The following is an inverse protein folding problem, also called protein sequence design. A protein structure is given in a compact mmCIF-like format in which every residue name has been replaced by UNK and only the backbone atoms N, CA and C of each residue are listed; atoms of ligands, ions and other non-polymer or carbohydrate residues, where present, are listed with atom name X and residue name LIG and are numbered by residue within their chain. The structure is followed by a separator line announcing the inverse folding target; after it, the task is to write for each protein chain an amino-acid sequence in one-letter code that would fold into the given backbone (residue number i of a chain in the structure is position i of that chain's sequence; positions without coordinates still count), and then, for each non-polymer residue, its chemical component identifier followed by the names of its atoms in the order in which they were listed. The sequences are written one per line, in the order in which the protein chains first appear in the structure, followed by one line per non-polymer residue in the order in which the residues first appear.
data_IF_301762687434
#
_entry.id   IF_301762687434
#
_cell.length_a   1.000
_cell.length_b   1.000
_cell.length_c   1.000
_cell.angle_alpha   90.00
_cell.angle_beta   90.00
_cell.angle_gamma   90.00
#
_symmetry.space_group_name_H-M   'P 1'
#
loop_
_entity.id
_entity.type
_entity.pdbx_description
1 polymer ?
#
# COMPACT_ATOMS: atom_id res chain seq x y z
N UNK A 1 9.76 12.65 -25.31
CA UNK A 1 9.20 13.49 -24.37
C UNK A 1 8.19 12.06 -23.34
N UNK A 2 8.44 11.61 -21.79
CA UNK A 2 7.65 10.37 -21.44
C UNK A 2 6.13 10.68 -21.20
N UNK A 3 5.52 10.11 -22.10
CA UNK A 3 3.96 9.90 -21.86
C UNK A 3 3.13 9.50 -20.72
N UNK A 4 2.90 10.34 -19.57
CA UNK A 4 2.42 10.11 -18.31
C UNK A 4 0.51 10.16 -18.88
N UNK A 5 0.18 8.81 -18.69
CA UNK A 5 -0.90 8.95 -18.99
C UNK A 5 -1.71 9.32 -17.33
N UNK A 6 -2.98 10.22 -17.36
CA UNK A 6 -3.60 10.59 -15.98
C UNK A 6 -4.08 9.33 -16.07
N UNK A 7 -4.40 9.51 -14.24
CA UNK A 7 -5.30 8.37 -14.09
C UNK A 7 -6.12 8.95 -12.56
N UNK A 8 -8.11 9.18 -12.94
CA UNK A 8 -8.55 9.87 -11.99
C UNK A 8 -8.57 9.44 -10.83
N UNK A 9 -8.82 9.88 -9.44
CA UNK A 9 -8.98 9.37 -8.59
C UNK A 9 -9.99 9.86 -7.58
N UNK A 10 -10.90 8.94 -6.88
CA UNK A 10 -12.24 10.02 -6.37
C UNK A 10 -12.20 10.92 -5.41
N UNK A 11 -10.54 10.52 -4.88
CA UNK A 11 -10.01 11.71 -3.60
C UNK A 11 -10.48 13.01 -4.30
N UNK A 12 -10.50 13.44 -5.66
CA UNK A 12 -11.24 14.90 -5.76
C UNK A 12 -12.37 14.65 -6.50
N UNK A 13 -13.14 14.27 -6.43
CA UNK A 13 -14.61 13.84 -6.63
C UNK A 13 -15.72 14.35 -5.95
N UNK A 14 -16.28 14.45 -6.32
CA UNK A 14 -17.67 15.13 -5.27
C UNK A 14 -18.29 13.62 -4.96
N UNK A 15 -18.46 13.62 -3.45
CA UNK A 15 -19.02 12.14 -2.83
C UNK A 15 -20.40 11.96 -3.54
N UNK A 16 -20.68 10.73 -3.50
CA UNK A 16 -21.70 10.13 -4.54
C UNK A 16 -23.18 10.39 -3.18
N UNK A 17 -23.96 10.30 -3.53
CA UNK A 17 -25.41 9.99 -2.87
C UNK A 17 -25.35 8.99 -1.88
N UNK A 18 -25.16 7.47 -2.28
CA UNK A 18 -25.18 6.62 -1.21
C UNK A 18 -23.92 5.49 -1.59
N UNK A 19 -23.66 4.89 -0.49
CA UNK A 19 -22.65 4.14 -0.24
C UNK A 19 -22.89 2.47 -1.21
N UNK A 20 -21.56 1.96 -1.77
CA UNK A 20 -21.49 1.13 -2.65
C UNK A 20 -23.16 -0.10 -2.82
N UNK A 21 -23.33 -0.14 -3.38
CA UNK A 21 -24.75 -0.99 -3.12
C UNK A 21 -24.59 -2.57 -3.34
N UNK A 22 -23.39 -3.00 -3.51
CA UNK A 22 -22.53 -4.22 -3.48
C UNK A 22 -22.58 -4.65 -2.50
N UNK A 23 -21.93 -3.66 -1.63
CA UNK A 23 -21.47 -3.89 -0.91
C UNK A 23 -22.62 -3.39 0.80
N UNK A 24 -23.15 -2.76 0.69
CA UNK A 24 -24.15 -2.13 1.48
C UNK A 24 -25.31 -1.61 1.40
N UNK A 25 -25.88 -1.99 2.44
CA UNK A 25 -27.45 -1.78 2.17
C UNK A 25 -28.26 -0.92 3.25
N UNK A 26 -28.10 0.47 2.53
CA UNK A 26 -28.16 1.95 3.38
C UNK A 26 -26.85 2.26 4.01
N UNK A 27 -26.76 1.98 5.58
CA UNK A 27 -25.96 2.31 6.07
C UNK A 27 -24.82 0.77 6.56
N UNK A 28 -26.01 -0.22 6.17
CA UNK A 28 -25.07 -1.47 6.78
C UNK A 28 -24.61 -2.53 6.11
N UNK A 29 -23.58 -3.27 6.61
CA UNK A 29 -22.50 -3.72 5.69
C UNK A 29 -23.70 -4.94 5.53
N UNK A 30 -23.51 -5.71 4.06
CA UNK A 30 -24.22 -6.98 3.46
C UNK A 30 -23.22 -8.06 4.26
N UNK A 31 -24.41 -8.88 5.38
CA UNK A 31 -23.56 -9.73 5.90
C UNK A 31 -22.72 -10.82 4.99
N UNK A 32 -23.18 -11.14 3.65
CA UNK A 32 -21.78 -11.80 2.92
C UNK A 32 -20.64 -11.34 2.82
N UNK A 33 -20.81 -9.86 2.48
CA UNK A 33 -19.49 -9.25 2.30
C UNK A 33 -18.69 -9.34 3.50
N UNK A 34 -19.16 -9.21 5.19
CA UNK A 34 -18.87 -9.31 5.75
C UNK A 34 -18.20 -10.87 6.55
N UNK A 35 -18.83 -11.96 6.34
CA UNK A 35 -18.23 -13.38 6.47
C UNK A 35 -17.27 -13.57 5.54
N UNK A 36 -17.16 -13.17 4.46
CA UNK A 36 -16.11 -13.42 3.27
C UNK A 36 -14.81 -12.97 3.64
N UNK A 37 -14.95 -11.85 3.71
CA UNK A 37 -13.77 -10.97 4.37
C UNK A 37 -13.37 -11.54 5.39
N UNK A 38 -13.90 -11.36 6.40
CA UNK A 38 -12.89 -12.21 7.74
C UNK A 38 -13.56 -13.56 8.22
N UNK A 39 -14.14 -14.89 7.22
CA UNK A 39 -13.19 -15.87 6.38
C UNK A 39 -11.97 -16.06 5.54
N UNK A 40 -11.46 -15.26 4.80
CA UNK A 40 -10.14 -15.10 4.12
C UNK A 40 -9.14 -14.73 5.36
N UNK A 41 -9.43 -14.09 5.77
CA UNK A 41 -8.18 -13.50 7.00
C UNK A 41 -7.94 -14.61 8.51
N UNK A 42 -9.32 -14.89 8.99
CA UNK A 42 -9.10 -16.14 9.62
C UNK A 42 -8.62 -17.15 9.18
N UNK A 43 -9.25 -17.54 7.84
CA UNK A 43 -8.84 -18.91 7.74
C UNK A 43 -7.08 -19.22 7.11
N UNK A 44 -6.73 -17.74 6.63
CA UNK A 44 -5.45 -17.53 6.34
C UNK A 44 -4.55 -17.77 7.52
N UNK A 45 -4.89 -16.74 8.53
CA UNK A 45 -4.25 -16.33 9.91
C UNK A 45 -3.87 -18.11 10.63
N UNK A 46 -4.99 -18.65 11.28
CA UNK A 46 -5.53 -19.90 11.80
C UNK A 46 -4.35 -20.96 11.02
N UNK A 47 -3.75 -20.94 10.18
CA UNK A 47 -2.89 -22.04 9.62
C UNK A 47 -1.48 -21.75 9.77
N UNK A 48 -0.83 -20.53 11.05
CA UNK A 48 0.04 -20.57 10.91
C UNK A 48 0.28 -19.79 12.86
N UNK A 49 -1.14 -19.11 12.78
CA UNK A 49 -0.76 -18.12 13.97
C UNK A 49 -2.01 -19.04 15.34
N UNK A 50 -1.65 -19.58 16.23
CA UNK A 50 -2.39 -19.64 17.61
C UNK A 50 -3.40 -18.76 17.98
N UNK A 51 -5.58 -18.96 18.02
CA UNK A 51 -6.24 -18.11 18.24
C UNK A 51 -6.16 -17.08 17.71
N UNK A 52 -6.14 -16.39 16.41
CA UNK A 52 -6.04 -15.54 15.63
C UNK A 52 -7.33 -14.20 16.23
N UNK A 53 -8.28 -15.04 16.64
CA UNK A 53 -9.59 -14.15 17.06
C UNK A 53 -9.69 -12.98 18.51
N UNK A 54 -8.56 -13.69 18.98
CA UNK A 54 -7.94 -13.03 20.37
C UNK A 54 -7.50 -12.18 20.21
N UNK A 55 -6.72 -11.51 19.02
CA UNK A 55 -6.07 -10.76 19.19
C UNK A 55 -5.79 -10.36 18.00
N UNK A 56 -6.96 -10.45 16.86
CA UNK A 56 -7.08 -9.65 15.29
C UNK A 56 -8.07 -8.75 15.64
N UNK A 57 -8.76 -7.35 15.50
CA UNK A 57 -9.64 -6.57 15.13
C UNK A 57 -8.99 -6.34 13.33
N UNK A 58 -10.40 -5.80 12.92
CA UNK A 58 -10.63 -6.26 11.58
C UNK A 58 -11.54 -4.94 10.64
N UNK A 59 -11.17 -4.06 9.94
CA UNK A 59 -12.42 -2.94 9.62
C UNK A 59 -12.00 -3.00 7.98
N UNK A 60 -13.33 -2.96 7.44
CA UNK A 60 -13.31 -1.82 6.12
C UNK A 60 -12.97 -0.99 6.23
N UNK A 61 -12.19 -0.34 5.18
CA UNK A 61 -11.98 0.79 5.47
C UNK A 61 -11.61 1.59 4.62
N UNK A 62 -10.96 2.98 3.65
CA UNK A 62 -10.51 3.98 2.91
C UNK A 62 -11.52 4.55 2.12
N UNK A 63 -11.61 4.74 0.63
CA UNK A 63 -12.61 5.23 -0.13
C UNK A 63 -13.49 4.19 -0.07
N UNK A 64 -13.61 3.11 -0.79
CA UNK A 64 -14.19 2.08 -1.21
C UNK A 64 -15.31 1.64 -0.09
N UNK A 65 -15.39 2.18 1.07
CA UNK A 65 -16.53 1.97 2.31
C UNK A 65 -16.91 3.29 2.77
N UNK A 66 -16.64 4.53 1.72
CA UNK A 66 -17.30 6.24 1.74
C UNK A 66 -17.97 6.39 0.60
N UNK A 67 -18.21 7.45 0.53
CA UNK A 67 -19.23 8.50 -0.31
C UNK A 67 -18.59 8.83 -1.31
N UNK A 68 -17.16 8.43 -1.83
CA UNK A 68 -16.18 8.61 -2.56
C UNK A 68 -15.63 7.40 -3.25
N UNK A 69 -16.37 6.14 -3.22
CA UNK A 69 -16.19 5.17 -3.74
C UNK A 69 -16.44 5.27 -5.23
N UNK A 70 -15.38 4.38 -6.30
CA UNK A 70 -15.26 4.55 -7.59
C UNK A 70 -15.56 3.25 -8.02
N UNK A 71 -17.60 3.80 -9.08
CA UNK A 71 -18.02 3.05 -9.82
C UNK A 71 -17.09 2.49 -10.97
N UNK A 72 -16.79 2.92 -11.21
CA UNK A 72 -16.42 2.60 -12.67
C UNK A 72 -15.08 1.58 -12.64
N UNK A 73 -14.08 1.85 -11.61
CA UNK A 73 -13.07 1.13 -11.30
C UNK A 73 -13.24 -0.12 -11.45
N UNK A 74 -12.81 -1.41 -12.28
CA UNK A 74 -12.50 -2.64 -12.08
C UNK A 74 -11.41 -3.66 -12.36
N UNK A 75 -10.67 -4.22 -10.88
CA UNK A 75 -11.77 -4.26 -9.81
C UNK A 75 -11.87 -3.03 -8.53
N UNK A 76 -12.36 -3.07 -7.99
CA UNK A 76 -12.68 -1.97 -7.22
C UNK A 76 -12.20 -1.81 -6.07
N UNK A 77 -11.91 -1.21 -5.79
CA UNK A 77 -10.45 -1.09 -4.85
C UNK A 77 -11.10 -1.03 -3.16
N UNK A 78 -10.86 -2.21 -2.44
CA UNK A 78 -11.23 -2.73 -0.93
C UNK A 78 -10.59 -2.94 -0.22
N UNK A 79 -9.87 -2.09 0.75
CA UNK A 79 -9.26 -2.46 1.84
C UNK A 79 -9.69 -2.44 2.87
N UNK A 80 -8.82 -4.00 3.51
CA UNK A 80 -9.45 -4.89 5.14
C UNK A 80 -7.94 -4.41 6.11
N UNK A 81 -8.15 -3.13 6.64
CA UNK A 81 -7.70 -2.61 7.98
C UNK A 81 -7.50 -3.87 9.08
N UNK A 82 -6.20 -4.44 9.03
CA UNK A 82 -6.31 -5.42 10.41
C UNK A 82 -5.17 -4.61 11.39
N UNK A 83 -6.06 -4.67 12.54
CA UNK A 83 -5.14 -4.33 14.10
C UNK A 83 -5.42 -5.20 14.57
N UNK A 84 -3.86 -5.58 15.51
CA UNK A 84 -3.51 -6.39 16.12
C UNK A 84 -3.04 -5.98 18.07
N UNK A 85 -3.68 -6.64 18.54
CA UNK A 85 -3.18 -6.59 20.13
C UNK A 85 -1.89 -7.08 19.79
N UNK A 86 -0.79 -6.75 19.97
CA UNK A 86 0.50 -6.92 19.97
C UNK A 86 0.55 -7.60 21.45
N UNK A 87 -0.07 -7.44 22.37
CA UNK A 87 0.11 -8.19 23.89
C UNK A 87 -0.04 -9.35 24.01
N UNK A 88 -1.38 -9.57 23.27
CA UNK A 88 -2.27 -10.69 23.72
C UNK A 88 -1.15 -11.58 22.23
N UNK A 89 -1.34 -11.45 20.99
CA UNK A 89 -0.36 -12.18 19.84
C UNK A 89 0.68 -12.88 20.53
N UNK A 90 1.72 -12.10 21.60
CA UNK A 90 2.70 -12.58 21.70
C UNK A 90 2.70 -13.69 22.66
N UNK A 91 1.77 -13.60 23.65
CA UNK A 91 1.38 -14.40 24.75
C UNK A 91 0.89 -15.74 23.94
N UNK A 92 0.23 -15.93 22.69
CA UNK A 92 -0.58 -16.73 21.95
C UNK A 92 0.73 -17.53 21.10
N UNK A 93 1.35 -16.73 20.48
CA UNK A 93 2.53 -17.13 19.74
C UNK A 93 3.96 -16.30 20.35
N UNK A 94 4.62 -16.92 21.08
CA UNK A 94 5.93 -16.69 22.06
C UNK A 94 6.93 -16.62 21.52
N UNK A 95 6.69 -17.11 19.91
CA UNK A 95 7.97 -17.66 19.11
C UNK A 95 8.21 -16.14 18.67
N UNK A 96 7.33 -15.24 18.74
CA UNK A 96 7.51 -13.51 17.87
C UNK A 96 7.84 -12.74 19.05
N UNK A 97 7.46 -13.20 20.83
CA UNK A 97 7.91 -12.44 21.70
C UNK A 97 9.11 -11.05 21.67
N UNK A 98 10.25 -11.76 20.63
CA UNK A 98 11.06 -10.27 21.04
C UNK A 98 10.96 -9.71 19.48
N UNK A 99 9.72 -9.37 18.96
CA UNK A 99 10.01 -8.34 17.66
C UNK A 99 9.00 -7.61 17.81
N UNK A 100 9.45 -6.27 17.35
CA UNK A 100 8.43 -5.01 18.13
C UNK A 100 6.88 -5.15 16.87
N UNK A 101 6.23 -4.24 17.39
CA UNK A 101 5.14 -4.01 16.57
C UNK A 101 4.86 -3.69 15.15
N UNK A 102 5.69 -2.73 14.99
CA UNK A 102 6.82 -2.68 13.24
C UNK A 102 6.76 -3.98 12.85
N UNK A 103 8.04 -4.72 13.30
CA UNK A 103 8.26 -5.92 13.09
C UNK A 103 7.61 -6.97 12.65
N UNK A 104 6.22 -7.29 13.46
CA UNK A 104 5.21 -7.99 13.68
C UNK A 104 4.50 -7.34 12.47
N UNK A 105 4.26 -5.73 12.27
CA UNK A 105 3.08 -5.36 10.88
C UNK A 105 3.74 -5.83 10.09
N UNK A 106 4.94 -5.58 9.85
CA UNK A 106 5.75 -5.62 8.59
C UNK A 106 5.64 -6.90 7.59
N UNK A 107 6.26 -7.92 8.59
CA UNK A 107 6.00 -9.83 8.76
C UNK A 107 4.38 -9.94 8.15
N UNK A 108 3.17 -9.80 8.69
CA UNK A 108 2.18 -9.52 8.11
C UNK A 108 1.73 -8.89 6.49
N UNK A 109 2.14 -7.55 7.02
CA UNK A 109 1.79 -7.19 5.44
C UNK A 109 2.52 -8.19 4.28
N UNK A 110 3.89 -8.39 4.25
CA UNK A 110 4.81 -9.47 3.44
C UNK A 110 3.79 -10.65 3.59
N UNK A 111 3.75 -11.22 4.12
CA UNK A 111 2.31 -12.75 4.00
C UNK A 111 1.13 -12.31 3.44
N UNK A 112 0.51 -11.07 3.58
CA UNK A 112 -0.30 -10.68 2.86
C UNK A 112 -0.49 -10.56 1.52
N UNK A 113 0.68 -9.68 1.32
CA UNK A 113 0.80 -9.34 -0.35
C UNK A 113 1.08 -10.42 -0.97
N UNK A 114 1.89 -11.76 -0.30
CA UNK A 114 2.34 -12.82 -0.90
C UNK A 114 1.49 -13.81 -1.06
N UNK A 115 0.65 -14.23 -0.19
CA UNK A 115 -0.10 -15.39 0.23
C UNK A 115 -1.82 -15.18 0.26
N UNK A 116 -2.23 -14.10 0.58
CA UNK A 116 -3.70 -13.24 0.26
C UNK A 116 -4.10 -13.14 -0.46
N UNK A 117 -3.40 -11.77 -0.71
CA UNK A 117 -3.56 -10.83 -1.87
C UNK A 117 -3.57 -11.40 -3.19
N UNK A 118 -3.15 -12.60 -4.05
CA UNK A 118 -3.01 -13.26 -4.82
C UNK A 118 -4.78 -14.32 -4.63
N UNK A 119 -5.45 -14.46 -3.83
CA UNK A 119 -6.62 -15.42 -3.47
C UNK A 119 -7.82 -14.52 -3.83
N UNK A 120 -7.65 -13.11 -3.45
CA UNK A 120 -8.23 -11.67 -3.00
C UNK A 120 -8.23 -10.54 -4.31
N UNK A 121 -7.55 -10.84 -5.05
CA UNK A 121 -7.09 -9.63 -5.62
C UNK A 121 -8.23 -9.40 -6.97
N UNK A 122 -9.05 -10.59 -7.00
CA UNK A 122 -10.44 -10.35 -7.90
C UNK A 122 -11.89 -10.89 -7.51
N UNK A 123 -11.89 -10.25 -5.91
CA UNK A 123 -12.58 -11.32 -5.50
C UNK A 123 -14.03 -10.65 -5.88
N UNK A 124 -15.44 -11.00 -6.22
CA UNK A 124 -16.52 -10.57 -6.48
C UNK A 124 -16.95 -9.12 -7.25
N UNK A 125 -15.34 -8.53 -8.18
CA UNK A 125 -15.26 -7.67 -8.96
C UNK A 125 -14.61 -6.26 -7.93
N UNK A 126 -13.90 -7.17 -6.65
CA UNK A 126 -12.60 -6.18 -6.20
C UNK A 126 -11.57 -6.15 -5.78
N UNK A 127 -10.35 -5.81 -6.07
CA UNK A 127 -9.60 -6.09 -5.02
C UNK A 127 -9.14 -5.82 -4.13
N UNK A 128 -9.98 -7.25 -2.77
CA UNK A 128 -9.40 -6.83 -1.66
C UNK A 128 -8.01 -6.88 -1.22
N UNK A 129 -7.68 -6.06 -0.44
CA UNK A 129 -6.28 -6.13 0.13
C UNK A 129 -6.74 -5.99 1.61
N UNK A 130 -5.62 -6.88 2.29
CA UNK A 130 -5.55 -6.48 3.79
C UNK A 130 -4.05 -6.24 4.08
N UNK A 131 -4.58 -5.24 5.34
CA UNK A 131 -2.75 -4.41 5.70
C UNK A 131 -3.02 -4.49 7.20
N UNK A 132 -1.57 -4.66 7.75
CA UNK A 132 -1.95 -4.67 9.12
C UNK A 132 -1.05 -3.08 9.13
N UNK A 133 -1.61 -1.98 10.02
CA UNK A 133 -1.29 -0.75 10.85
C UNK A 133 -0.45 -0.83 12.19
N UNK A 134 1.01 -0.87 12.05
CA UNK A 134 1.29 -0.96 13.49
C UNK A 134 0.32 -0.27 14.26
N UNK A 135 -0.14 0.60 14.78
CA UNK A 135 -1.37 1.32 14.98
C UNK A 135 -2.63 0.04 15.63
N UNK A 136 -3.37 -0.17 16.85
CA UNK A 136 -3.78 -1.83 17.07
C UNK A 136 -5.47 -0.63 17.04
N UNK A 137 -5.65 1.02 16.77
CA UNK A 137 -6.74 1.50 17.36
C UNK A 137 -7.04 2.00 15.76
N UNK A 138 -7.60 1.93 15.11
CA UNK A 138 -8.22 2.50 13.58
C UNK A 138 -8.48 3.88 13.42
N UNK A 139 -9.03 4.51 15.02
CA UNK A 139 -9.25 5.80 15.08
C UNK A 139 -7.96 6.68 15.15
N UNK A 140 -7.15 5.97 15.11
CA UNK A 140 -5.44 6.72 15.27
C UNK A 140 -4.94 7.29 14.28
N UNK A 141 -5.57 6.62 12.83
CA UNK A 141 -5.28 6.96 11.56
C UNK A 141 -5.61 7.66 10.95
N UNK A 142 -7.13 8.66 11.23
CA UNK A 142 -7.83 9.63 10.54
C UNK A 142 -8.23 8.78 9.46
N UNK A 143 -8.92 7.94 9.36
CA UNK A 143 -8.89 7.31 8.15
C UNK A 143 -10.56 7.75 7.11
N UNK A 144 -10.71 7.62 6.00
CA UNK A 144 -12.12 8.30 5.68
C UNK A 144 -13.59 7.60 6.16
N UNK A 145 -13.30 6.65 6.49
CA UNK A 145 -14.16 5.74 6.80
C UNK A 145 -13.97 4.38 7.40
N UNK A 146 -14.72 3.64 8.75
CA UNK A 146 -14.06 2.65 8.99
C UNK A 146 -15.06 1.60 9.53
N UNK A 147 -14.98 1.01 8.83
CA UNK A 147 -16.64 -0.19 9.49
C UNK A 147 -15.87 -1.55 10.00
N UNK A 148 -16.12 -1.46 11.60
CA UNK A 148 -15.86 -2.78 12.37
C UNK A 148 -16.49 -4.11 11.80
N UNK A 149 -15.56 -5.14 11.20
CA UNK A 149 -16.40 -7.12 11.28
C UNK A 149 -16.64 -7.40 12.02
N UNK A 150 -15.82 -7.13 12.80
CA UNK A 150 -15.84 -8.49 14.39
C UNK A 150 -17.65 -7.90 14.73
N UNK A 151 -17.49 -6.62 15.50
CA UNK A 151 -18.92 -5.89 15.80
C UNK A 151 -19.82 -5.35 15.11
N UNK A 152 -19.56 -5.25 13.38
CA UNK A 152 -20.66 -5.30 12.85
C UNK A 152 -21.57 -4.06 12.58
N UNK A 153 -20.30 -3.35 13.05
CA UNK A 153 -20.64 -1.48 13.25
C UNK A 153 -19.85 -0.17 12.45
N UNK A 154 -20.40 0.72 12.54
CA UNK A 154 -19.19 2.10 12.14
C UNK A 154 -18.27 1.68 13.25
N UNK A 155 -17.11 2.16 13.32
CA UNK A 155 -15.95 2.57 14.08
C UNK A 155 -15.78 4.29 13.62
N UNK A 156 -15.95 4.66 12.10
CA UNK A 156 -15.90 5.95 11.60
C UNK A 156 -16.55 5.64 10.50
N UNK A 157 -18.23 6.84 10.48
CA UNK A 157 -18.96 6.87 9.53
C UNK A 157 -18.62 7.68 8.34
N UNK A 158 -19.04 6.93 7.14
CA UNK A 158 -18.83 7.92 6.34
C UNK A 158 -19.21 9.44 5.79
N UNK A 159 -18.64 10.28 5.55
CA UNK A 159 -19.39 11.72 5.55
C UNK A 159 -19.39 12.16 4.09
N UNK A 160 -20.56 12.31 4.43
CA UNK A 160 -21.42 12.83 2.55
C UNK A 160 -21.04 14.39 2.08
N UNK A 161 -20.24 14.94 3.14
CA UNK A 161 -19.87 16.26 2.47
C UNK A 161 -18.10 16.21 2.81
N UNK A 162 -17.86 14.88 2.86
CA UNK A 162 -16.33 15.02 2.77
C UNK A 162 -15.32 15.28 1.57
N UNK A 163 -14.48 16.27 1.53
CA UNK A 163 -14.08 16.87 0.55
C UNK A 163 -12.34 17.13 0.50
N UNK A 164 -11.24 16.93 -0.25
CA UNK A 164 -9.90 17.15 0.09
C UNK A 164 -9.81 18.71 0.86
N UNK A 165 -8.58 18.65 1.43
CA UNK A 165 -8.35 20.02 2.08
C UNK A 165 -8.16 21.01 0.92
N UNK A 166 -8.61 22.10 0.34
CA UNK A 166 -7.72 22.73 -0.64
C UNK A 166 -6.60 24.04 0.13
N UNK A 167 -5.60 24.18 -0.47
CA UNK A 167 -4.62 24.77 -0.23
C UNK A 167 -4.07 25.07 -2.10
N UNK A 168 -3.93 26.50 -2.01
CA UNK A 168 -3.24 26.57 -3.31
C UNK A 168 -1.48 26.84 -2.81
N UNK A 169 -0.83 26.36 -1.64
CA UNK A 169 0.55 26.12 -1.51
C UNK A 169 0.66 24.62 -1.67
N UNK A 170 -0.51 23.46 -1.71
CA UNK A 170 0.20 22.11 -1.56
C UNK A 170 -0.41 22.03 -3.33
N UNK A 171 -1.17 22.40 -3.87
CA UNK A 171 -1.71 22.36 -5.36
C UNK A 171 -0.06 23.14 -5.92
N UNK A 172 0.86 24.35 -6.16
CA UNK A 172 1.79 24.18 -6.26
C UNK A 172 3.26 23.49 -6.29
N UNK A 173 2.92 22.83 -4.87
CA UNK A 173 3.79 22.05 -4.16
C UNK A 173 3.83 20.45 -5.14
N UNK A 174 2.58 20.04 -5.38
CA UNK A 174 2.18 18.60 -6.17
C UNK A 174 2.48 19.09 -7.92
N UNK A 175 2.19 20.40 -8.59
CA UNK A 175 2.66 21.48 -9.93
C UNK A 175 4.23 20.42 -9.51
N UNK A 176 5.27 20.96 -8.69
CA UNK A 176 6.75 20.65 -8.51
C UNK A 176 7.37 19.10 -8.59
N UNK A 177 6.44 18.50 -8.34
CA UNK A 177 6.56 17.23 -8.11
C UNK A 177 5.89 16.36 -9.57
N UNK A 178 5.27 16.96 -10.26
CA UNK A 178 4.88 16.74 -11.36
C UNK A 178 6.07 16.80 -12.38
N UNK A 179 6.46 18.24 -12.41
CA UNK A 179 7.51 18.51 -13.21
C UNK A 179 8.87 18.16 -12.58
N UNK A 180 9.05 17.64 -11.43
CA UNK A 180 10.67 16.83 -10.86
C UNK A 180 10.25 15.42 -11.48
N UNK A 181 9.28 14.62 -11.18
CA UNK A 181 8.71 13.24 -11.95
C UNK A 181 9.02 13.36 -13.40
N UNK A 182 8.64 14.18 -14.24
CA UNK A 182 8.48 14.19 -15.72
C UNK A 182 10.07 14.39 -16.01
N UNK A 183 10.48 15.32 -15.12
CA UNK A 183 12.20 15.19 -15.45
C UNK A 183 13.07 13.80 -15.20
N UNK A 184 12.70 13.17 -14.27
CA UNK A 184 13.23 12.14 -13.93
C UNK A 184 12.80 10.59 -15.51
N UNK A 185 11.30 10.65 -15.21
CA UNK A 185 11.18 9.86 -16.20
C UNK A 185 11.82 9.89 -17.79
N UNK A 186 12.07 11.38 -18.00
CA UNK A 186 13.13 11.43 -19.54
C UNK A 186 14.19 11.14 -18.98
N UNK A 187 14.84 11.66 -18.06
CA UNK A 187 16.39 11.25 -17.77
C UNK A 187 16.49 9.66 -17.83
N UNK A 188 15.17 8.73 -17.14
CA UNK A 188 15.55 7.25 -17.42
C UNK A 188 15.02 7.40 -18.80
N UNK A 189 14.00 7.39 -19.40
CA UNK A 189 14.01 7.24 -21.04
C UNK A 189 15.38 7.35 -22.18
N UNK A 190 15.86 8.80 -21.93
CA UNK A 190 16.90 8.98 -22.50
C UNK A 190 18.58 7.57 -21.98
N UNK A 191 18.57 7.48 -21.19
CA UNK A 191 19.43 6.73 -20.30
C UNK A 191 19.28 5.10 -21.16
N UNK A 192 17.78 4.49 -20.76
CA UNK A 192 17.60 3.54 -21.51
C UNK A 192 17.81 3.06 -23.32
N UNK A 193 17.17 4.35 -23.84
CA UNK A 193 18.08 4.34 -24.83
C UNK A 193 19.67 4.35 -25.67
N UNK A 194 20.15 4.88 -24.73
CA UNK A 194 21.97 4.84 -24.67
C UNK A 194 21.93 3.74 -24.45
N UNK A 195 21.75 2.94 -23.50
CA UNK A 195 21.81 1.82 -22.85
C UNK A 195 21.45 0.67 -23.77
N UNK A 196 20.83 0.57 -24.75
CA UNK A 196 20.06 -0.24 -25.56
C UNK A 196 20.90 -0.23 -26.94
N UNK A 197 21.18 1.28 -27.21
CA UNK A 197 21.97 1.77 -28.19
C UNK A 197 23.14 1.40 -28.52
N UNK A 198 23.80 1.30 -27.17
CA UNK A 198 25.26 1.35 -26.74
C UNK A 198 26.14 -0.38 -27.73
N UNK A 199 26.97 -0.42 -28.77
CA UNK A 199 27.55 -1.29 -29.31
C UNK A 199 28.60 -1.52 -29.01
N UNK A 200 29.53 -0.62 -28.13
CA UNK A 200 30.96 -1.21 -27.50
C UNK A 200 31.03 -1.66 -26.32
N UNK A 201 32.15 -2.10 -25.61
CA UNK A 201 31.77 -2.43 -24.28
C UNK A 201 31.90 -1.30 -23.54
N UNK A 202 33.01 -0.41 -24.06
CA UNK A 202 33.06 0.84 -22.72
C UNK A 202 31.95 1.40 -23.16
N UNK A 203 31.19 1.95 -24.45
CA UNK A 203 30.61 2.90 -23.85
C UNK A 203 29.07 2.16 -23.82
N UNK A 204 28.96 0.78 -23.64
CA UNK A 204 27.67 0.29 -22.60
C UNK A 204 27.92 0.19 -21.05
N UNK A 205 29.47 0.36 -20.72
CA UNK A 205 29.45 0.28 -19.51
C UNK A 205 29.17 2.02 -18.47
N UNK A 206 29.21 3.17 -19.71
CA UNK A 206 29.10 4.13 -19.08
C UNK A 206 26.98 4.22 -19.37
N UNK A 207 26.56 3.85 -20.36
CA UNK A 207 25.09 3.87 -20.72
C UNK A 207 24.37 3.54 -19.31
N UNK A 208 25.07 2.03 -18.78
CA UNK A 208 24.34 1.17 -17.78
C UNK A 208 24.83 2.12 -16.39
N UNK A 209 25.88 2.35 -16.22
CA UNK A 209 25.70 3.30 -14.89
C UNK A 209 24.77 4.45 -14.99
N UNK A 210 24.76 5.30 -16.11
CA UNK A 210 23.79 6.45 -16.49
C UNK A 210 22.64 6.48 -16.18
N UNK A 211 21.83 4.74 -16.78
CA UNK A 211 20.68 4.01 -16.33
C UNK A 211 20.68 3.53 -14.83
N UNK A 212 21.23 2.89 -14.40
CA UNK A 212 21.42 3.07 -12.90
C UNK A 212 20.93 4.28 -12.23
N UNK A 213 21.79 5.18 -12.25
CA UNK A 213 21.39 6.98 -11.85
C UNK A 213 20.07 7.29 -12.01
N UNK A 214 19.77 7.24 -12.93
CA UNK A 214 18.52 7.72 -13.08
C UNK A 214 17.56 6.82 -12.47
N UNK A 215 17.58 5.20 -12.87
CA UNK A 215 16.60 4.22 -11.60
C UNK A 215 16.60 4.78 -10.63
N UNK A 216 17.62 4.56 -9.83
CA UNK A 216 17.93 5.41 -8.57
C UNK A 216 17.23 6.67 -8.04
N UNK A 217 17.35 7.60 -8.67
CA UNK A 217 16.93 9.05 -8.57
C UNK A 217 15.11 8.72 -8.37
N UNK A 218 14.63 8.06 -10.05
CA UNK A 218 13.09 8.19 -10.14
C UNK A 218 12.26 7.06 -8.71
N UNK A 219 13.17 6.01 -8.55
CA UNK A 219 13.05 5.19 -7.80
C UNK A 219 13.12 5.75 -5.76
N UNK A 220 14.01 6.69 -5.92
CA UNK A 220 13.74 7.35 -4.36
C UNK A 220 13.25 8.30 -4.44
N UNK A 221 12.71 9.03 -5.58
CA UNK A 221 11.52 10.22 -5.28
C UNK A 221 9.74 9.39 -5.31
N UNK A 222 9.39 8.45 -5.76
CA UNK A 222 8.80 7.97 -5.28
C UNK A 222 8.76 7.27 -4.01
N UNK A 223 9.76 6.42 -3.38
CA UNK A 223 9.76 6.51 -1.83
C UNK A 223 9.32 7.44 -0.82
N UNK A 224 10.29 8.37 -1.43
CA UNK A 224 9.73 9.72 -0.47
C UNK A 224 8.29 10.10 -0.56
N UNK A 225 7.79 10.16 -1.96
CA UNK A 225 5.88 10.52 -1.74
C UNK A 225 5.36 9.31 -0.70
N UNK A 226 5.89 8.29 -0.83
CA UNK A 226 4.74 7.12 -0.55
C UNK A 226 5.45 6.83 1.32
N UNK A 227 6.57 7.41 1.38
CA UNK A 227 6.56 7.15 2.66
C UNK A 227 6.00 8.32 3.68
N UNK A 228 5.95 9.47 2.80
CA UNK A 228 5.11 10.69 2.80
C UNK A 228 3.57 10.06 3.40
N UNK A 229 2.94 9.64 2.59
CA UNK A 229 1.33 8.56 2.60
C UNK A 229 1.42 7.86 3.90
N UNK A 230 2.43 7.12 4.32
CA UNK A 230 2.05 6.61 5.18
C UNK A 230 2.39 7.00 6.13
N UNK A 231 3.01 8.23 6.57
CA UNK A 231 2.94 9.47 7.34
C UNK A 231 1.60 9.79 8.35
N UNK A 232 0.97 10.28 6.99
CA UNK A 232 -0.17 10.48 6.82
C UNK A 232 -1.07 9.69 7.49
N UNK A 233 -1.32 9.10 7.80
CA UNK A 233 -2.17 7.82 8.45
C UNK A 233 -1.00 6.72 9.23
N UNK A 234 -0.53 7.71 10.04
CA UNK A 234 0.29 7.19 11.43
C UNK A 234 -0.43 8.30 12.15
N UNK A 235 -0.34 7.82 13.61
CA UNK A 235 -0.67 8.70 14.71
C UNK A 235 -0.92 10.03 14.82
N UNK A 236 0.58 10.19 13.98
CA UNK A 236 0.54 12.17 14.19
C UNK A 236 0.30 12.55 13.07
N UNK A 237 -0.33 11.43 11.89
CA UNK A 237 -0.88 12.46 10.90
C UNK A 237 -2.42 12.77 10.90
N UNK A 238 -3.11 13.47 10.03
CA UNK A 238 -4.00 13.90 9.98
C UNK A 238 -4.80 13.00 8.72
N UNK A 239 -4.62 12.04 8.50
CA UNK A 239 -5.03 10.85 7.64
C UNK A 239 -5.77 11.54 6.37
N UNK A 240 -7.25 11.17 6.25
CA UNK A 240 -7.53 12.15 5.01
C UNK A 240 -7.31 13.56 4.41
N UNK A 241 -7.17 14.26 5.68
CA UNK A 241 -6.74 15.66 5.44
C UNK A 241 -5.30 16.07 5.52
N UNK A 242 -4.42 14.81 5.54
CA UNK A 242 -3.05 15.31 5.44
C UNK A 242 -2.60 15.96 4.26
N UNK A 243 -1.39 16.54 4.24
CA UNK A 243 -0.68 17.22 3.12
C UNK A 243 0.03 15.75 2.01
N UNK A 244 0.39 14.87 2.99
CA UNK A 244 1.25 14.24 2.29
C UNK A 244 0.09 12.66 1.69
N UNK A 245 -1.04 13.03 2.59
CA UNK A 245 -2.50 12.54 1.43
C UNK A 245 -2.18 13.13 0.18
N UNK A 246 -2.56 14.15 0.27
CA UNK A 246 -3.37 15.04 -1.08
C UNK A 246 -2.16 15.14 -2.14
N UNK A 247 -0.68 15.73 -1.52
CA UNK A 247 0.13 14.82 -2.49
C UNK A 247 0.49 13.53 -3.45
N UNK A 248 0.04 12.69 -2.48
CA UNK A 248 0.06 10.97 -3.27
C UNK A 248 -1.08 11.39 -3.80
N UNK A 249 -2.55 11.33 -3.73
CA UNK A 249 -3.53 11.30 -4.82
C UNK A 249 -3.39 12.66 -5.96
N UNK A 250 -2.79 13.68 -6.06
CA UNK A 250 -2.50 14.12 -7.02
C UNK A 250 -1.36 13.64 -8.04
N UNK A 251 -0.10 13.00 -7.20
CA UNK A 251 0.14 12.09 -8.07
C UNK A 251 -0.28 10.85 -8.53
N UNK A 252 -1.19 10.18 -7.92
CA UNK A 252 -1.88 9.65 -8.58
C UNK A 252 -2.86 9.51 -9.65
N UNK A 253 -3.54 11.00 -9.57
CA UNK A 253 -4.50 11.56 -10.58
C UNK A 253 -3.45 12.23 -11.73
N UNK A 254 -2.28 12.33 -11.57
CA UNK A 254 -1.74 12.40 -12.60
C UNK A 254 -1.02 11.77 -13.31
N UNK A 255 -1.13 10.63 -12.62
CA UNK A 255 -0.15 9.42 -13.24
C UNK A 255 1.26 9.37 -12.74
N UNK A 256 2.32 10.12 -12.27
CA UNK A 256 3.25 9.86 -11.65
C UNK A 256 3.79 8.65 -10.85
N UNK A 257 2.84 8.87 -10.10
CA UNK A 257 2.61 7.39 -9.22
C UNK A 257 2.91 6.31 -9.83
N UNK A 258 2.36 5.63 -10.80
CA UNK A 258 2.11 4.68 -11.24
C UNK A 258 3.68 4.36 -12.01
N UNK A 259 4.26 5.65 -12.97
CA UNK A 259 4.84 5.94 -13.72
C UNK A 259 6.45 5.65 -12.87
N UNK A 260 6.44 6.31 -11.70
CA UNK A 260 7.64 6.27 -11.17
C UNK A 260 7.32 4.56 -10.21
N UNK A 261 6.16 4.13 -9.69
CA UNK A 261 6.48 2.82 -9.36
C UNK A 261 7.11 1.50 -10.12
N UNK A 262 6.69 2.10 -11.48
CA UNK A 262 7.28 0.97 -12.52
C UNK A 262 8.47 0.75 -12.75
N UNK A 263 9.19 1.57 -12.41
CA UNK A 263 10.99 2.48 -12.50
C UNK A 263 11.47 1.82 -10.90
N UNK A 264 10.82 1.89 -9.86
CA UNK A 264 10.80 1.20 -8.92
C UNK A 264 10.97 -0.33 -8.95
N UNK A 265 9.72 -0.84 -9.10
CA UNK A 265 9.57 -2.61 -8.91
C UNK A 265 10.91 -3.29 -10.33
N UNK A 266 11.11 -2.20 -11.03
CA UNK A 266 12.38 -2.73 -11.93
C UNK A 266 13.42 -2.83 -11.17
N UNK A 267 13.72 -1.84 -10.57
CA UNK A 267 14.82 -1.89 -9.93
C UNK A 267 15.22 -3.00 -9.01
N UNK A 268 13.97 -2.94 -7.95
CA UNK A 268 13.92 -4.46 -7.32
C UNK A 268 14.08 -5.98 -7.93
N UNK A 269 13.65 -5.62 -9.55
CA UNK A 269 13.72 -6.82 -9.97
C UNK A 269 15.24 -7.34 -10.51
N UNK A 270 15.81 -5.95 -10.84
CA UNK A 270 17.66 -6.01 -10.88
C UNK A 270 18.30 -6.22 -9.52
N UNK A 271 17.76 -5.41 -8.22
CA UNK A 271 18.35 -6.33 -7.09
C UNK A 271 18.38 -7.83 -6.62
N UNK A 272 17.20 -8.27 -7.00
CA UNK A 272 17.20 -9.68 -7.10
C UNK A 272 17.52 -10.38 -7.83
N UNK A 273 18.12 -10.00 -9.39
CA UNK A 273 18.82 -10.80 -10.14
C UNK A 273 20.15 -10.75 -9.92
N UNK A 274 20.45 -10.16 -9.64
CA UNK A 274 22.01 -9.54 -8.65
C UNK A 274 22.31 -10.55 -7.57
N UNK A 275 21.62 -10.49 -6.81
CA UNK A 275 21.69 -11.35 -5.81
C UNK A 275 21.70 -13.07 -5.88
N UNK A 276 20.72 -12.94 -6.89
CA UNK A 276 20.70 -14.51 -7.46
C UNK A 276 22.19 -14.72 -8.43
N UNK A 277 22.66 -14.08 -8.96
CA UNK A 277 23.83 -14.41 -9.88
C UNK A 277 25.09 -13.82 -8.83
N UNK A 278 25.24 -13.23 -7.47
CA UNK A 278 26.12 -12.95 -6.68
C UNK A 278 26.17 -13.97 -5.51
N UNK A 279 24.96 -14.68 -5.42
CA UNK A 279 24.87 -15.85 -4.54
C UNK A 279 24.64 -17.24 -4.38
N UNK A 280 24.14 -17.18 -5.88
CA UNK A 280 23.40 -18.52 -6.05
C UNK A 280 21.83 -18.79 -5.30
N UNK A 281 21.05 -17.83 -4.73
CA UNK A 281 19.65 -18.13 -4.77
C UNK A 281 19.39 -16.73 -4.16
N UNK A 282 18.29 -17.17 -4.37
CA UNK A 282 17.46 -15.23 -4.18
C UNK A 282 17.33 -14.97 -2.46
N UNK A 283 18.19 -14.00 -1.94
CA UNK A 283 17.91 -13.79 -0.08
C UNK A 283 16.91 -13.36 -0.12
N UNK A 284 16.30 -14.24 0.72
CA UNK A 284 15.50 -14.06 1.33
C UNK A 284 15.00 -12.44 2.10
N UNK A 285 13.67 -11.85 2.12
CA UNK A 285 13.81 -10.98 2.54
C UNK A 285 14.07 -10.46 3.83
N UNK A 286 14.03 -9.20 4.46
CA UNK A 286 14.57 -8.78 5.45
C UNK A 286 13.57 -9.61 6.62
N UNK A 287 11.95 -9.51 6.53
CA UNK A 287 11.06 -9.84 7.29
C UNK A 287 11.40 -11.74 7.36
N UNK A 288 11.45 -12.04 6.43
CA UNK A 288 11.64 -13.83 6.34
C UNK A 288 12.81 -13.93 7.59
N UNK A 289 14.06 -13.34 6.87
CA UNK A 289 15.14 -13.47 7.99
C UNK A 289 14.90 -12.65 9.57
N UNK A 290 14.31 -12.25 10.29
CA UNK A 290 13.59 -12.07 11.22
C UNK A 290 13.06 -12.63 11.80
N UNK A 291 11.91 -13.48 11.17
CA UNK A 291 11.43 -14.43 11.31
C UNK A 291 11.47 -15.70 11.56
N UNK A 292 13.03 -16.05 10.55
CA UNK A 292 14.00 -17.54 10.90
C UNK A 292 14.62 -17.10 11.72
N UNK A 293 15.19 -15.64 12.43
CA UNK A 293 15.74 -15.78 13.47
C UNK A 293 14.76 -15.46 15.14
N UNK A 294 13.85 -15.08 14.96
CA UNK A 294 12.88 -15.21 16.12
C UNK A 294 12.69 -16.31 16.25
N UNK A 295 12.44 -17.60 15.42
CA UNK A 295 12.16 -18.58 14.76
C UNK A 295 13.33 -19.87 15.87
N UNK A 296 14.96 -19.58 15.72
CA UNK A 296 15.94 -19.68 16.21
C UNK A 296 16.35 -19.66 17.56
N UNK A 297 15.64 -18.38 18.09
CA UNK A 297 16.35 -17.91 19.23
C UNK A 297 15.86 -18.62 20.45
N UNK A 298 14.98 -19.72 20.10
CA UNK A 298 14.03 -20.76 20.96
C UNK A 298 15.10 -21.83 21.33
N UNK A 299 16.44 -21.85 20.97
CA UNK A 299 16.96 -23.35 21.52
C UNK A 299 17.46 -23.28 22.80
#
# INVERSE_FOLDING_TARGET
MYNIPSNPTSYFSDPGSDLDEKLFEGMHLRSWVRNSVLRFLFDHLAVVYQDPHRWVKAWLAGSGVSYQWESERTPGDLDCLVGIDYVTFRRFNSDYAGLSNEEIASMFNEDFANNLLPLTSNWEGFELTYYVNPQTNIVDINPYAAYDLINDEWTVEPNKTQSPPYSRAWEQSTEKDYDTAATLLNRYSQALAEFEGATSTPNRVNAERKLMLAIDQAAEFYEAIHKGRKLAFSKTGAGYADYHNYRWQAGKQSGIIQALKLIKDYKDTLQKAGNVSSYGVELPNTNTLIRRAALRGIK
#
